data_IF_414922784538
#
_entry.id   IF_414922784538
#
_cell.length_a   1.000
_cell.length_b   1.000
_cell.length_c   1.000
_cell.angle_alpha   90.00
_cell.angle_beta   90.00
_cell.angle_gamma   90.00
#
_symmetry.space_group_name_H-M   'P 1'
#
loop_
_entity.id
_entity.type
_entity.pdbx_description
1 polymer ?
#
# COMPACT_ATOMS: atom_id res chain seq x y z
N UNK A 1 8.20 -11.84 -8.25
CA UNK A 1 7.80 -9.90 -8.42
C UNK A 1 7.28 -9.75 -9.73
N UNK A 2 5.56 -9.35 -9.45
CA UNK A 2 4.29 -9.75 -9.74
C UNK A 2 4.61 -8.15 -10.65
N UNK A 3 4.73 -8.57 -12.13
CA UNK A 3 5.13 -7.12 -13.34
C UNK A 3 3.33 -6.96 -13.86
N UNK A 4 3.14 -5.82 -13.16
CA UNK A 4 1.86 -5.46 -14.12
C UNK A 4 1.62 -4.27 -14.57
N UNK A 5 3.18 -4.82 -15.51
CA UNK A 5 2.47 -3.45 -16.69
C UNK A 5 2.58 -1.94 -16.34
N UNK A 6 2.02 -1.60 -15.67
CA UNK A 6 1.83 -0.05 -14.28
C UNK A 6 3.36 0.24 -13.97
N UNK A 7 3.89 1.38 -14.26
CA UNK A 7 4.73 1.66 -13.72
C UNK A 7 5.01 3.15 -14.04
N UNK A 8 4.50 3.13 -12.19
CA UNK A 8 4.11 4.39 -11.87
C UNK A 8 5.73 5.36 -11.23
N UNK A 9 6.24 6.16 -12.75
CA UNK A 9 7.27 6.79 -12.98
C UNK A 9 6.94 8.28 -11.85
N UNK A 10 7.64 8.54 -10.61
CA UNK A 10 7.54 9.70 -10.47
C UNK A 10 8.20 10.90 -11.56
N UNK A 11 7.46 11.83 -12.07
CA UNK A 11 8.12 12.64 -13.15
C UNK A 11 9.06 13.48 -12.58
N UNK A 12 9.39 13.71 -11.10
CA UNK A 12 10.30 14.57 -10.38
C UNK A 12 10.51 13.86 -8.81
N UNK A 13 12.28 13.56 -9.17
CA UNK A 13 12.43 12.91 -7.78
C UNK A 13 11.82 13.65 -6.31
N UNK A 14 11.51 13.04 -5.45
CA UNK A 14 11.00 13.14 -4.73
C UNK A 14 9.90 13.81 -4.32
N UNK A 15 9.25 13.77 -5.21
CA UNK A 15 7.77 13.59 -5.21
C UNK A 15 6.62 12.96 -5.30
N UNK A 16 5.52 12.82 -4.55
CA UNK A 16 5.03 11.63 -3.88
C UNK A 16 3.58 11.63 -5.19
N UNK A 17 3.32 10.40 -6.08
CA UNK A 17 2.57 10.66 -7.16
C UNK A 17 1.16 11.09 -6.33
N UNK A 18 0.58 11.37 -7.10
CA UNK A 18 -0.66 12.18 -7.03
C UNK A 18 -1.85 11.07 -6.35
N UNK A 19 -1.85 10.13 -7.14
CA UNK A 19 -2.74 8.90 -6.63
C UNK A 19 -2.50 8.17 -5.55
N UNK A 20 -1.14 8.12 -5.08
CA UNK A 20 -1.02 7.42 -3.59
C UNK A 20 -1.17 8.82 -2.33
N UNK A 21 -0.77 10.33 -3.01
CA UNK A 21 -1.85 11.20 -2.34
C UNK A 21 -3.09 11.06 -1.89
N UNK A 22 -3.63 10.69 -2.94
CA UNK A 22 -5.30 10.54 -3.14
C UNK A 22 -5.61 9.25 -2.19
N UNK A 23 -4.81 8.43 -2.20
CA UNK A 23 -5.20 6.76 -1.27
C UNK A 23 -5.08 6.84 -0.42
N UNK A 24 -4.44 7.88 0.43
CA UNK A 24 -3.65 8.35 1.35
C UNK A 24 -4.96 9.07 1.95
N UNK A 25 -4.98 10.26 1.39
CA UNK A 25 -6.03 11.02 1.58
C UNK A 25 -7.15 9.93 2.19
N UNK A 26 -7.93 8.98 1.27
CA UNK A 26 -9.01 8.78 1.39
C UNK A 26 -8.74 7.73 2.95
N UNK A 27 -7.83 7.13 3.12
CA UNK A 27 -7.16 6.35 4.21
C UNK A 27 -7.09 6.94 5.46
N UNK A 28 -6.97 8.51 5.47
CA UNK A 28 -6.67 8.94 6.79
C UNK A 28 -8.67 9.70 6.54
N UNK A 29 -9.44 9.37 6.30
CA UNK A 29 -10.85 9.79 6.09
C UNK A 29 -10.93 11.02 5.86
N UNK A 30 -9.99 11.36 5.06
CA UNK A 30 -10.07 13.39 4.60
C UNK A 30 -10.97 13.47 2.77
N UNK A 31 -11.75 13.92 2.62
CA UNK A 31 -12.52 14.56 1.81
C UNK A 31 -10.85 15.46 1.12
N UNK A 32 -10.98 15.06 -0.41
CA UNK A 32 -9.92 15.44 -1.11
C UNK A 32 -9.81 17.21 -0.78
N UNK A 33 -11.20 18.25 -0.74
CA UNK A 33 -10.96 19.28 -0.57
C UNK A 33 -10.24 20.01 0.94
N UNK A 34 -10.15 19.14 1.91
CA UNK A 34 -10.45 19.16 3.12
C UNK A 34 -8.56 18.78 2.54
N UNK A 35 -8.22 17.58 2.33
CA UNK A 35 -6.81 16.89 2.51
C UNK A 35 -5.70 17.75 2.02
N UNK A 36 -6.38 18.95 1.13
CA UNK A 36 -5.82 20.14 0.12
C UNK A 36 -5.41 21.24 1.06
N UNK A 37 -6.30 21.32 2.24
CA UNK A 37 -6.38 22.71 2.86
C UNK A 37 -4.92 22.29 4.12
N UNK A 38 -4.74 20.95 4.36
CA UNK A 38 -3.68 20.29 5.25
C UNK A 38 -2.38 21.42 4.90
N UNK A 39 -1.32 21.65 6.36
CA UNK A 39 -0.26 22.18 6.17
C UNK A 39 0.49 20.55 5.75
N UNK A 40 1.75 21.16 5.30
CA UNK A 40 2.57 20.28 4.06
C UNK A 40 3.03 18.85 5.49
N UNK A 41 3.40 19.24 6.81
CA UNK A 41 3.69 17.80 7.40
C UNK A 41 2.30 17.16 7.95
N UNK A 42 1.19 17.71 7.71
CA UNK A 42 0.20 16.68 8.03
C UNK A 42 0.18 15.80 6.77
N UNK A 43 0.39 16.91 5.75
CA UNK A 43 0.39 15.59 4.14
C UNK A 43 1.49 14.51 4.24
N UNK A 44 2.95 14.70 4.99
CA UNK A 44 4.00 14.11 5.10
C UNK A 44 3.59 12.84 5.88
N UNK A 45 3.25 13.35 7.24
CA UNK A 45 2.52 12.58 8.36
C UNK A 45 1.45 11.59 7.66
N UNK A 46 0.30 11.61 6.88
CA UNK A 46 -0.42 11.19 6.42
C UNK A 46 0.03 10.00 5.49
N UNK A 47 0.86 10.87 4.49
CA UNK A 47 1.21 9.74 3.19
C UNK A 47 2.55 8.65 3.80
N UNK A 48 3.25 9.10 5.15
CA UNK A 48 3.60 7.99 5.30
C UNK A 48 3.42 7.18 6.29
N UNK A 49 1.76 7.17 6.67
CA UNK A 49 1.07 6.56 7.40
C UNK A 49 0.53 5.46 7.23
N UNK A 50 0.32 6.05 5.52
CA UNK A 50 -0.70 5.23 4.54
C UNK A 50 0.13 4.06 4.50
N UNK A 51 1.38 4.91 3.93
CA UNK A 51 2.71 3.49 3.38
C UNK A 51 3.28 2.95 4.43
N UNK A 52 2.95 2.82 5.36
CA UNK A 52 3.92 1.70 6.64
C UNK A 52 2.46 1.17 6.95
N UNK A 53 1.21 1.47 6.88
CA UNK A 53 -0.08 0.59 6.73
C UNK A 53 -0.07 -0.84 5.78
N UNK A 54 0.09 -0.36 4.73
CA UNK A 54 0.03 -0.84 3.21
C UNK A 54 1.44 -1.60 3.44
N UNK A 55 2.85 -1.38 4.01
CA UNK A 55 3.50 -2.59 3.55
C UNK A 55 3.13 -3.63 4.73
N UNK A 56 3.01 -3.24 6.08
CA UNK A 56 1.85 -4.31 6.76
C UNK A 56 1.06 -5.39 6.62
N UNK A 57 0.41 -4.30 5.83
CA UNK A 57 -0.81 -5.50 5.03
C UNK A 57 -0.60 -6.12 3.99
N UNK A 58 0.58 -5.76 3.17
CA UNK A 58 1.56 -7.08 2.38
C UNK A 58 2.20 -8.40 3.28
N UNK A 59 2.66 -7.57 3.70
CA UNK A 59 3.44 -8.67 4.86
C UNK A 59 2.79 -9.68 5.55
N UNK A 60 1.32 -9.19 5.71
CA UNK A 60 0.48 -9.86 6.71
C UNK A 60 0.13 -11.27 5.25
N UNK A 61 -0.46 -10.69 4.44
CA UNK A 61 -1.08 -11.05 3.28
C UNK A 61 -0.11 -12.58 2.84
N UNK A 62 1.41 -12.53 2.66
CA UNK A 62 2.11 -12.75 2.20
C UNK A 62 2.29 -14.04 3.39
N UNK A 63 1.99 -13.53 4.49
CA UNK A 63 2.43 -14.78 5.39
C UNK A 63 1.71 -15.78 5.72
N UNK A 64 -0.17 -15.56 5.15
CA UNK A 64 -1.11 -15.71 5.28
C UNK A 64 -0.96 -16.52 3.57
N UNK A 65 -0.72 -16.52 2.68
CA UNK A 65 -0.30 -17.50 1.53
C UNK A 65 0.51 -17.94 1.43
N UNK A 66 1.42 -17.99 2.41
CA UNK A 66 2.79 -19.00 2.49
C UNK A 66 2.40 -20.19 3.13
N UNK A 67 1.34 -19.84 4.62
CA UNK A 67 0.72 -20.99 5.12
C UNK A 67 -0.20 -21.87 4.22
N UNK A 68 -1.11 -21.03 3.71
CA UNK A 68 -2.15 -21.59 2.88
C UNK A 68 -1.42 -22.95 2.18
N UNK A 69 -0.34 -22.19 1.07
CA UNK A 69 0.42 -23.62 0.05
C UNK A 69 0.97 -24.30 1.12
N UNK A 70 1.54 -24.11 2.24
CA UNK A 70 2.08 -25.31 2.60
C UNK A 70 1.03 -26.59 3.56
N UNK A 71 -0.39 -25.76 3.98
CA UNK A 71 -0.94 -26.59 4.07
C UNK A 71 -1.74 -27.90 3.03
N UNK A 72 -2.13 -27.09 1.62
CA UNK A 72 -2.42 -27.56 0.12
C UNK A 72 -1.34 -28.82 0.31
N UNK A 73 0.23 -28.22 -0.03
CA UNK A 73 1.16 -29.16 -0.58
C UNK A 73 1.23 -30.74 0.57
N UNK A 74 0.88 -30.08 2.26
CA UNK A 74 0.63 -31.64 3.09
C UNK A 74 -0.56 -32.32 2.73
N UNK A 75 -1.19 -32.08 2.51
CA UNK A 75 -3.12 -32.43 1.92
C UNK A 75 -2.60 -33.10 0.61
N UNK A 76 -2.06 -32.99 -0.41
CA UNK A 76 -1.59 -33.71 -1.30
C UNK A 76 -0.95 -34.90 -1.75
N UNK A 77 -0.07 -34.59 -0.07
CA UNK A 77 1.07 -36.19 -0.01
C UNK A 77 0.25 -37.11 0.73
N UNK A 78 -0.95 -36.67 1.24
CA UNK A 78 -1.65 -38.39 2.38
C UNK A 78 -2.48 -38.80 1.18
N UNK A 79 -1.99 -38.57 0.12
CA UNK A 79 -3.48 -39.04 -1.31
C UNK A 79 -2.84 -39.99 -1.74
#
# INVERSE_FOLDING_TARGET
MVNTGIVYRPTVPGLVPEIEVREAAVFGHYTWTTWQTLGWQEHAEGVAHFRIHRAIEMHQNDAVAREMKRKTAQRGSQG
#
